data_IF_864547054292
#
_entry.id   IF_864547054292
#
_cell.length_a   1.000
_cell.length_b   1.000
_cell.length_c   1.000
_cell.angle_alpha   90.00
_cell.angle_beta   90.00
_cell.angle_gamma   90.00
#
_symmetry.space_group_name_H-M   'P 1'
#
loop_
_entity.id
_entity.type
_entity.pdbx_description
1 polymer ?
#
# COMPACT_ATOMS: atom_id res chain seq x y z
N UNK A 1 1.38 -9.70 17.29
CA UNK A 1 0.89 -9.78 15.97
C UNK A 1 1.98 -9.27 15.08
N UNK A 2 1.68 -9.60 13.77
CA UNK A 2 2.67 -9.22 12.44
C UNK A 2 2.13 -8.05 12.25
N UNK A 3 3.60 -7.37 11.68
CA UNK A 3 3.90 -6.12 11.28
C UNK A 3 2.62 -5.37 10.83
N UNK A 4 1.96 -6.36 9.32
CA UNK A 4 1.08 -6.09 8.65
C UNK A 4 -0.33 -5.44 9.43
N UNK A 5 -1.19 -6.34 10.43
CA UNK A 5 -2.00 -6.37 11.00
C UNK A 5 -1.85 -4.93 12.35
N UNK A 6 -1.08 -4.63 12.65
CA UNK A 6 0.06 -4.03 13.51
C UNK A 6 -0.63 -2.19 12.57
N UNK A 7 -0.34 -2.49 11.76
CA UNK A 7 0.33 -1.09 11.06
C UNK A 7 -1.25 -0.65 10.30
N UNK A 8 -2.05 -1.58 10.06
CA UNK A 8 -3.47 -1.75 9.87
C UNK A 8 -4.34 -0.98 10.32
N UNK A 9 -4.15 -1.41 11.85
CA UNK A 9 -4.73 -1.01 12.75
C UNK A 9 -4.45 0.56 13.40
N UNK A 10 -2.81 1.02 13.40
CA UNK A 10 -2.41 2.36 13.59
C UNK A 10 -2.91 3.08 12.71
N UNK A 11 -2.54 2.88 11.49
CA UNK A 11 -3.66 3.25 10.30
C UNK A 11 -5.43 3.84 10.13
N UNK A 12 -5.71 2.94 11.30
CA UNK A 12 -7.08 3.29 11.46
C UNK A 12 -7.50 4.35 12.40
N UNK A 13 -6.79 3.83 13.94
CA UNK A 13 -6.81 4.81 15.14
C UNK A 13 -5.62 5.68 14.63
N UNK A 14 -5.20 5.93 13.18
CA UNK A 14 -4.75 7.54 13.21
C UNK A 14 -5.82 8.58 12.64
N UNK A 15 -6.78 7.86 11.38
CA UNK A 15 -8.04 8.13 10.33
C UNK A 15 -9.02 8.83 11.60
N UNK A 16 -9.58 7.88 12.65
CA UNK A 16 -9.87 8.02 13.92
C UNK A 16 -9.53 9.70 14.44
N UNK A 17 -8.28 9.68 14.96
CA UNK A 17 -7.79 10.93 15.89
C UNK A 17 -7.37 12.17 14.84
N UNK A 18 -8.01 12.06 13.10
CA UNK A 18 -7.05 13.04 12.72
C UNK A 18 -8.73 13.86 11.60
N UNK A 19 -9.49 12.96 11.58
CA UNK A 19 -10.79 13.40 11.17
C UNK A 19 -10.50 13.28 9.60
N UNK A 20 -11.64 13.71 9.35
CA UNK A 20 -11.65 13.73 7.38
C UNK A 20 -10.93 14.85 6.43
N UNK A 21 -10.53 15.96 7.11
CA UNK A 21 -10.23 17.55 6.51
C UNK A 21 -8.58 17.44 6.78
N UNK A 22 -8.10 16.36 7.28
CA UNK A 22 -6.54 16.54 7.52
C UNK A 22 -5.56 16.60 6.17
N UNK A 23 -4.64 16.85 6.07
CA UNK A 23 -3.67 16.62 5.00
C UNK A 23 -3.06 15.75 4.74
N UNK A 24 -2.72 15.13 3.48
CA UNK A 24 -1.70 14.44 3.18
C UNK A 24 -0.51 14.84 2.40
N UNK A 25 0.08 13.84 2.06
CA UNK A 25 1.09 14.24 1.89
C UNK A 25 0.85 13.67 -0.35
N UNK A 26 -0.36 12.74 -0.56
CA UNK A 26 -0.90 12.84 -1.94
C UNK A 26 -1.30 13.90 -2.03
N UNK A 27 -0.92 14.52 -3.10
CA UNK A 27 -1.13 15.83 -3.81
C UNK A 27 -3.05 16.02 -4.19
N UNK A 28 -3.34 17.31 -3.71
CA UNK A 28 -4.51 17.30 -3.91
C UNK A 28 -5.77 15.80 -2.74
N UNK A 29 -5.62 15.13 -2.29
CA UNK A 29 -6.24 14.28 -1.07
C UNK A 29 -5.87 14.74 -0.35
N UNK A 30 -7.13 15.13 0.72
CA UNK A 30 -7.55 15.24 2.08
C UNK A 30 -7.54 13.69 2.96
N UNK A 31 -7.88 13.29 4.20
CA UNK A 31 -7.67 12.02 4.64
C UNK A 31 -9.08 11.59 4.38
N UNK A 32 -10.24 12.33 4.03
CA UNK A 32 -11.55 11.30 3.41
C UNK A 32 -10.48 10.60 2.53
N UNK A 33 -10.46 11.61 1.24
CA UNK A 33 -9.57 10.83 -0.14
C UNK A 33 -8.90 9.63 0.03
N UNK A 34 -8.20 9.88 1.07
CA UNK A 34 -7.04 8.75 1.05
C UNK A 34 -7.55 7.57 2.11
N UNK A 35 -8.76 7.36 2.75
CA UNK A 35 -9.58 6.48 3.44
C UNK A 35 -10.13 5.99 2.03
N UNK A 36 -11.19 6.42 1.70
CA UNK A 36 -12.02 6.33 -0.06
C UNK A 36 -10.56 5.53 -0.54
N UNK A 37 -9.27 5.82 -1.04
CA UNK A 37 -8.78 5.21 -1.57
C UNK A 37 -8.59 3.50 -0.76
N UNK A 38 -8.14 3.16 0.41
CA UNK A 38 -7.88 2.71 1.38
C UNK A 38 -8.36 1.61 1.37
N UNK A 39 -10.38 1.78 1.32
CA UNK A 39 -11.43 1.24 1.30
C UNK A 39 -11.66 0.35 -0.26
N UNK A 40 -11.39 1.31 -1.33
CA UNK A 40 -11.84 0.89 -2.07
C UNK A 40 -10.81 -0.32 -2.96
N UNK A 41 -9.41 -0.35 -2.71
CA UNK A 41 -8.31 -1.39 -2.84
C UNK A 41 -8.51 -2.43 -1.92
N UNK A 42 -9.16 -2.49 -0.59
CA UNK A 42 -9.21 -3.52 0.03
C UNK A 42 -10.58 -4.34 -0.60
N UNK A 43 -11.59 -3.56 -1.03
CA UNK A 43 -12.82 -3.97 -1.70
C UNK A 43 -12.62 -4.83 -3.16
N UNK A 44 -11.62 -3.82 -3.74
CA UNK A 44 -11.98 -4.34 -5.35
C UNK A 44 -10.42 -4.93 -5.76
N UNK A 45 -9.51 -5.47 -5.13
CA UNK A 45 -8.13 -5.68 -5.64
C UNK A 45 -7.75 -6.00 -6.97
N UNK A 46 -8.74 -6.25 -7.24
CA UNK A 46 -8.46 -6.45 -9.03
C UNK A 46 -9.06 -5.56 -10.04
N UNK A 47 -9.75 -4.43 -9.51
CA UNK A 47 -9.79 -2.98 -10.13
C UNK A 47 -8.74 -2.42 -10.08
N UNK A 48 -8.29 -2.07 -9.11
CA UNK A 48 -6.43 -1.45 -9.25
C UNK A 48 -5.75 -1.82 -9.59
N UNK A 49 -5.51 -2.75 -10.46
CA UNK A 49 -4.79 -3.53 -11.63
C UNK A 49 -5.65 -3.42 -12.86
N UNK A 50 -6.77 -3.24 -12.93
CA UNK A 50 -7.48 -3.31 -14.15
C UNK A 50 -7.99 -1.83 -14.12
N UNK A 51 -8.05 -1.07 -13.98
CA UNK A 51 -8.25 0.63 -14.66
C UNK A 51 -7.19 0.86 -16.02
N UNK A 52 -6.34 -0.28 -16.25
CA UNK A 52 -5.82 -0.14 -17.65
C UNK A 52 -6.28 -1.19 -18.57
N UNK A 53 -7.22 -2.26 -18.06
CA UNK A 53 -7.91 -3.26 -18.56
C UNK A 53 -9.75 -2.77 -18.95
N UNK A 54 -9.94 -2.65 -20.07
CA UNK A 54 -11.83 -2.51 -20.35
C UNK A 54 -12.29 -3.67 -19.96
N UNK A 55 -12.20 -4.33 -18.86
CA UNK A 55 -13.46 -6.05 -18.54
C UNK A 55 -14.56 -4.98 -17.57
N UNK A 56 -15.54 -5.77 -18.07
CA UNK A 56 -17.28 -5.74 -17.75
C UNK A 56 -17.12 -6.26 -16.50
N UNK A 57 -17.03 -5.44 -15.36
CA UNK A 57 -17.65 -5.54 -14.10
C UNK A 57 -18.98 -5.75 -13.80
N UNK A 58 -19.73 -6.91 -12.84
CA UNK A 58 -20.81 -6.61 -12.93
C UNK A 58 -21.49 -5.52 -12.41
N UNK A 59 -22.99 -5.14 -12.43
CA UNK A 59 -23.57 -3.91 -12.05
C UNK A 59 -23.62 -3.82 -10.51
N UNK A 60 -23.48 -4.94 -9.70
CA UNK A 60 -22.90 -4.94 -8.27
C UNK A 60 -21.70 -4.22 -7.66
N UNK A 61 -21.07 -4.63 -8.72
CA UNK A 61 -19.41 -4.13 -8.51
C UNK A 61 -19.49 -2.71 -8.39
N UNK A 62 -20.23 -2.26 -9.58
CA UNK A 62 -19.96 -0.75 -9.59
C UNK A 62 -21.20 -0.30 -8.99
N UNK A 63 -22.40 -0.16 -8.80
CA UNK A 63 -23.27 0.19 -7.66
C UNK A 63 -22.47 0.44 -6.44
N UNK A 64 -21.82 -0.71 -5.90
CA UNK A 64 -21.03 -0.49 -4.76
C UNK A 64 -19.94 0.49 -4.52
N UNK A 65 -19.40 0.43 -5.96
CA UNK A 65 -18.31 1.57 -5.91
C UNK A 65 -19.30 2.67 -5.89
N UNK A 66 -19.71 3.01 -6.37
CA UNK A 66 -20.91 4.45 -6.43
C UNK A 66 -21.08 4.65 -4.77
N UNK A 67 -21.43 3.59 -4.36
CA UNK A 67 -21.78 3.60 -2.77
C UNK A 67 -20.34 4.38 -2.05
N UNK A 68 -19.50 3.54 -2.27
CA UNK A 68 -18.44 4.49 -1.84
C UNK A 68 -17.71 5.68 -1.96
N UNK A 69 -18.20 6.29 -3.41
CA UNK A 69 -17.39 7.44 -4.07
C UNK A 69 -18.86 8.35 -2.93
N UNK A 70 -19.93 8.14 -2.69
CA UNK A 70 -21.38 8.94 -1.79
C UNK A 70 -20.81 8.76 -0.23
N UNK A 71 -20.13 7.41 0.17
CA UNK A 71 -20.14 7.63 1.66
C UNK A 71 -19.47 8.42 2.37
N UNK A 72 -19.81 8.58 3.87
CA UNK A 72 -19.63 9.67 4.47
C UNK A 72 -18.35 9.29 5.15
N UNK A 73 -17.41 9.75 5.82
CA UNK A 73 -15.90 9.58 6.08
C UNK A 73 -16.46 8.67 6.97
N UNK A 74 -17.31 8.85 8.10
CA UNK A 74 -17.54 7.57 9.24
C UNK A 74 -17.93 6.11 8.61
N UNK A 75 -18.91 6.35 7.96
CA UNK A 75 -19.24 5.47 6.91
C UNK A 75 -18.20 4.30 6.51
N UNK A 76 -16.87 4.99 5.84
CA UNK A 76 -15.64 4.84 4.81
C UNK A 76 -14.69 4.01 6.45
N UNK A 77 -14.93 4.58 7.75
CA UNK A 77 -14.00 4.31 8.85
C UNK A 77 -14.59 2.75 9.03
N UNK A 78 -15.72 3.04 9.15
CA UNK A 78 -16.38 1.91 10.04
C UNK A 78 -16.60 0.39 9.07
N UNK A 79 -16.87 0.84 7.22
CA UNK A 79 -16.33 -0.32 6.12
C UNK A 79 -14.95 -0.80 6.38
N UNK A 80 -13.96 0.12 6.68
CA UNK A 80 -12.67 0.06 6.63
C UNK A 80 -12.04 -1.05 7.96
N UNK A 81 -12.26 -0.48 9.36
CA UNK A 81 -12.76 -1.36 10.49
C UNK A 81 -13.18 -3.08 10.62
N UNK A 82 -13.64 -2.57 9.81
CA UNK A 82 -14.63 -4.32 9.48
C UNK A 82 -13.85 -5.00 8.53
N UNK A 83 -13.14 -4.43 7.66
CA UNK A 83 -12.08 -5.33 6.74
C UNK A 83 -13.26 -5.92 5.96
N UNK A 84 -12.54 -6.41 5.06
CA UNK A 84 -12.64 -7.88 3.83
C UNK A 84 -13.48 -8.93 4.28
N UNK A 85 -14.17 -9.13 3.98
CA UNK A 85 -15.32 -10.06 4.58
C UNK A 85 -14.98 -11.68 4.45
N UNK A 86 -14.32 -11.88 4.59
CA UNK A 86 -13.57 -13.10 5.53
C UNK A 86 -12.55 -14.19 4.10
N UNK A 87 -13.51 -13.96 2.71
CA UNK A 87 -13.21 -15.33 2.23
C UNK A 87 -13.02 -14.78 0.57
N UNK A 88 -11.84 -14.58 0.69
CA UNK A 88 -11.02 -14.15 -1.17
C UNK A 88 -9.65 -14.95 -0.65
N UNK A 89 -9.38 -16.25 -1.32
CA UNK A 89 -8.34 -16.84 -1.84
C UNK A 89 -7.36 -16.14 -2.62
N UNK A 90 -7.59 -15.23 -3.14
CA UNK A 90 -6.82 -14.40 -3.48
C UNK A 90 -5.55 -13.59 -2.68
N UNK A 91 -6.21 -13.41 -1.02
CA UNK A 91 -5.56 -12.78 -0.24
C UNK A 91 -4.00 -13.35 0.42
N UNK A 92 -4.15 -14.29 -0.50
CA UNK A 92 -3.16 -15.38 0.33
C UNK A 92 -2.01 -15.64 0.04
N UNK A 93 -1.59 -15.41 -0.90
CA UNK A 93 -0.12 -15.06 -1.68
C UNK A 93 0.38 -14.01 -1.35
N UNK A 94 1.53 -14.12 -1.29
CA UNK A 94 3.03 -14.22 -0.36
C UNK A 94 2.91 -12.42 -1.47
N UNK A 95 3.06 -12.25 -2.60
CA UNK A 95 2.70 -10.95 -2.98
C UNK A 95 1.58 -9.89 -3.01
N UNK A 96 0.52 -10.92 -2.80
CA UNK A 96 -1.12 -9.47 -2.19
C UNK A 96 -0.25 -9.13 -0.36
N UNK A 97 0.42 -10.26 0.11
CA UNK A 97 0.97 -9.55 1.44
C UNK A 97 1.39 -8.22 1.07
N UNK A 98 2.47 -8.71 0.71
CA UNK A 98 3.78 -7.71 0.33
C UNK A 98 3.22 -6.20 -0.17
N UNK A 99 2.42 -6.41 -1.15
CA UNK A 99 1.82 -5.12 -1.60
C UNK A 99 0.79 -4.12 -0.54
N UNK A 100 0.11 -5.27 0.51
CA UNK A 100 -0.48 -4.27 1.12
C UNK A 100 -0.08 -3.76 2.48
N UNK A 101 1.49 -5.01 3.05
CA UNK A 101 2.13 -4.05 3.48
C UNK A 101 2.97 -3.02 3.79
N UNK A 102 3.52 -2.60 1.73
CA UNK A 102 3.53 -1.57 1.43
C UNK A 102 2.72 -0.39 1.23
N UNK A 103 1.28 -0.54 1.60
CA UNK A 103 0.26 0.36 0.58
C UNK A 103 0.19 0.56 2.49
N UNK A 104 -0.14 -0.03 3.71
CA UNK A 104 -0.41 0.78 4.64
C UNK A 104 0.51 1.60 5.22
N UNK A 105 1.82 1.06 4.64
CA UNK A 105 2.95 2.12 5.75
C UNK A 105 3.12 3.07 4.42
N UNK A 106 3.16 3.41 3.46
CA UNK A 106 3.02 4.43 2.77
C UNK A 106 1.61 5.40 3.13
N UNK A 107 1.12 5.08 3.19
CA UNK A 107 -0.19 5.88 3.14
C UNK A 107 -1.02 6.39 4.41
N UNK A 108 -0.17 5.74 5.30
CA UNK A 108 0.09 5.61 7.20
C UNK A 108 1.50 7.07 7.14
N UNK A 109 2.38 6.99 6.63
CA UNK A 109 3.14 8.10 6.70
C UNK A 109 3.16 9.25 6.06
N UNK A 110 2.02 9.24 4.78
CA UNK A 110 1.88 10.43 4.22
C UNK A 110 0.52 10.97 5.42
N UNK A 111 -0.03 10.36 5.69
CA UNK A 111 -0.96 11.11 6.77
C UNK A 111 0.35 12.13 7.79
N UNK A 112 1.18 10.50 8.36
CA UNK A 112 2.24 11.19 9.86
C UNK A 112 2.94 12.06 9.57
N UNK A 113 3.98 12.38 7.71
CA UNK A 113 4.45 13.21 7.84
C UNK A 113 3.86 14.29 6.99
N UNK A 114 2.67 14.42 6.77
CA UNK A 114 1.80 15.86 6.27
C UNK A 114 1.20 16.42 7.97
N UNK A 115 1.21 15.75 8.72
CA UNK A 115 0.90 16.62 10.50
C UNK A 115 2.29 16.72 11.35
N UNK A 116 3.38 16.25 11.17
CA UNK A 116 4.21 16.28 11.60
C UNK A 116 5.90 16.10 10.74
N UNK A 117 6.18 16.92 9.37
CA UNK A 117 7.16 16.36 8.99
C UNK A 117 8.55 16.15 9.28
N UNK A 118 9.21 16.39 10.45
CA UNK A 118 10.05 16.66 11.57
C UNK A 118 10.03 15.38 11.97
N UNK A 119 8.79 14.19 12.31
CA UNK A 119 8.93 13.17 12.58
C UNK A 119 8.90 11.88 12.01
N UNK A 120 10.30 11.79 11.83
CA UNK A 120 10.33 10.38 11.41
C UNK A 120 10.63 9.20 12.32
N UNK A 121 9.69 8.12 12.17
CA UNK A 121 9.04 7.24 13.04
C UNK A 121 10.56 6.30 13.48
N UNK A 122 10.56 5.69 14.39
CA UNK A 122 11.40 4.71 15.13
C UNK A 122 11.07 3.19 14.58
N UNK A 123 11.35 2.41 13.86
CA UNK A 123 10.82 1.62 13.75
C UNK A 123 11.82 0.28 13.86
N UNK A 124 11.48 -0.55 14.77
CA UNK A 124 12.21 -1.82 15.31
C UNK A 124 13.10 -2.56 14.17
N UNK A 125 13.91 -3.92 14.42
CA UNK A 125 14.41 -4.25 13.72
C UNK A 125 13.78 -5.27 12.73
N UNK A 126 12.77 -5.55 13.18
CA UNK A 126 11.51 -6.68 12.75
C UNK A 126 11.00 -6.30 11.99
N UNK A 127 10.52 -4.58 12.35
CA UNK A 127 9.29 -3.94 11.23
C UNK A 127 9.96 -3.63 9.99
N UNK A 128 11.46 -3.13 10.52
CA UNK A 128 12.31 -2.39 9.12
C UNK A 128 12.31 -3.94 8.15
N UNK A 129 12.64 -5.51 9.20
CA UNK A 129 12.23 -6.45 8.40
C UNK A 129 11.39 -6.91 7.21
N UNK A 130 10.22 -6.59 8.10
CA UNK A 130 9.33 -6.62 7.33
C UNK A 130 8.74 -6.14 6.05
N UNK A 131 9.02 -4.44 6.32
CA UNK A 131 8.69 -3.40 5.02
C UNK A 131 9.83 -3.62 3.54
N UNK A 132 11.28 -4.29 4.47
CA UNK A 132 12.29 -4.73 3.56
C UNK A 132 12.04 -5.82 2.98
N UNK A 133 11.79 -6.94 3.35
CA UNK A 133 11.06 -8.28 2.68
C UNK A 133 9.70 -7.79 1.67
N UNK A 134 8.86 -6.73 1.84
CA UNK A 134 7.95 -6.29 0.88
C UNK A 134 8.29 -5.94 -0.40
N UNK A 135 9.21 -5.07 0.36
CA UNK A 135 9.71 -3.71 -0.54
C UNK A 135 10.35 -4.86 -2.30
N UNK A 136 11.35 -5.74 -1.30
CA UNK A 136 12.11 -6.62 -2.37
C UNK A 136 11.17 -7.59 -3.21
N UNK A 137 10.04 -8.26 -2.36
CA UNK A 137 9.43 -8.66 -3.43
C UNK A 137 8.76 -7.95 -4.08
N UNK A 138 7.84 -6.87 -3.97
CA UNK A 138 7.42 -6.21 -5.23
C UNK A 138 8.26 -5.59 -6.05
N UNK A 139 9.45 -4.96 -6.01
CA UNK A 139 10.48 -4.14 -6.44
C UNK A 139 10.41 -5.40 -7.76
N UNK A 140 10.54 -6.80 -7.20
CA UNK A 140 11.41 -8.02 -8.19
C UNK A 140 10.28 -8.08 -9.08
N UNK A 141 8.72 -7.78 -8.96
CA UNK A 141 7.60 -8.08 -9.72
C UNK A 141 7.39 -6.78 -10.75
N UNK A 142 7.43 -5.12 -10.10
CA UNK A 142 7.35 -3.85 -10.41
C UNK A 142 8.15 -3.76 -11.77
N UNK A 143 9.55 -4.08 -11.50
CA UNK A 143 10.89 -3.95 -12.16
C UNK A 143 11.19 -4.97 -13.49
N UNK A 144 10.44 -6.39 -13.40
CA UNK A 144 10.71 -7.16 -13.77
C UNK A 144 11.17 -7.09 -15.46
N UNK A 145 10.45 -6.01 -16.36
CA UNK A 145 10.47 -5.67 -17.80
C UNK A 145 11.47 -4.48 -18.00
N UNK A 146 12.20 -4.22 -16.30
CA UNK A 146 13.02 -3.06 -16.77
C UNK A 146 14.13 -2.77 -17.54
N UNK A 147 14.85 -2.15 -18.34
CA UNK A 147 16.04 -2.38 -19.53
C UNK A 147 17.07 -1.87 -18.78
N UNK A 148 17.16 -2.24 -17.20
CA UNK A 148 18.15 -1.33 -16.68
C UNK A 148 17.80 -2.11 -15.21
N UNK A 149 19.39 -2.31 -14.61
CA UNK A 149 19.27 -2.73 -13.52
C UNK A 149 19.00 -2.11 -11.95
N UNK A 150 17.88 -2.44 -11.61
CA UNK A 150 17.64 -1.96 -10.24
C UNK A 150 18.18 -2.72 -9.41
N UNK A 151 18.84 -1.46 -7.93
CA UNK A 151 19.67 -2.16 -6.90
C UNK A 151 18.89 -1.47 -5.82
N UNK A 152 17.95 -1.92 -4.91
CA UNK A 152 17.63 -1.41 -3.76
C UNK A 152 18.78 -1.45 -3.04
N UNK A 153 18.90 -0.26 -2.17
CA UNK A 153 19.80 -0.21 -1.27
C UNK A 153 19.27 0.65 0.28
N UNK A 154 20.08 0.33 1.12
CA UNK A 154 19.66 0.98 2.51
C UNK A 154 21.07 1.14 3.60
N UNK A 155 21.22 1.93 4.06
CA UNK A 155 22.39 2.25 4.98
C UNK A 155 22.51 1.33 5.96
N UNK A 156 21.17 0.23 6.51
CA UNK A 156 22.07 -0.58 7.13
C UNK A 156 21.58 -1.82 6.65
N UNK A 157 21.13 -1.86 5.53
CA UNK A 157 20.47 -3.24 4.76
C UNK A 157 20.53 -3.66 3.33
N UNK A 158 21.65 -3.12 3.29
CA UNK A 158 22.35 -3.71 1.30
C UNK A 158 21.99 -4.92 0.92
N UNK A 159 20.62 -5.12 0.18
CA UNK A 159 20.85 -6.37 -0.41
C UNK A 159 22.01 -6.47 -1.53
N UNK A 160 22.63 -7.70 -1.27
CA UNK A 160 23.80 -7.91 -1.93
C UNK A 160 23.25 -8.35 -3.63
N UNK A 161 24.30 -8.15 -4.37
CA UNK A 161 24.17 -8.10 -5.59
C UNK A 161 24.53 -9.44 -6.02
N UNK A 162 23.43 -10.12 -6.54
CA UNK A 162 24.06 -11.51 -6.95
C UNK A 162 24.75 -11.49 -8.24
N UNK A 163 26.21 -11.91 -8.38
CA UNK A 163 27.25 -11.39 -9.28
C UNK A 163 27.07 -11.15 -10.52
N UNK A 164 27.77 -10.32 -11.46
CA UNK A 164 27.06 -10.01 -12.91
C UNK A 164 27.74 -10.85 -13.46
N UNK A 165 26.90 -10.79 -15.12
CA UNK A 165 27.37 -10.99 -16.12
C UNK A 165 28.44 -10.25 -16.50
N UNK A 166 29.77 -10.72 -16.75
CA UNK A 166 30.82 -9.46 -17.79
C UNK A 166 30.94 -9.57 -18.66
N UNK A 167 29.72 -8.25 -19.27
CA UNK A 167 30.02 -8.02 -20.79
C UNK A 167 31.27 -6.59 -21.21
N UNK A 168 32.41 -7.42 -21.71
CA UNK A 168 33.31 -6.80 -22.80
C UNK A 168 32.95 -6.34 -24.03
N UNK A 169 32.28 -5.45 -24.00
CA UNK A 169 32.23 -4.93 -25.63
C UNK A 169 33.74 -4.52 -25.86
N UNK A 170 34.32 -4.74 -26.92
CA UNK A 170 35.78 -4.39 -27.44
C UNK A 170 35.31 -3.66 -28.69
N UNK A 171 36.07 -2.93 -29.43
CA UNK A 171 35.18 -2.29 -30.53
C UNK A 171 34.90 -2.75 -31.82
#
# INVERSE_FOLDING_TARGET
MDFVTKERSDLISTFERIGPDAPTLCEGWDTEDLLRHMVTREIYPHITLAAKVPWNFSDAIREKNDHLETASFDELLDIYRKGPQKYSPLQVSALNRAFNTLEYVIHHEDIRRAQTPELGRVLDDEDQKAIWGSLKTTGQVSFAMAPVRIILRSPSMVSSPHSPPSVTRTP
#
